data_IF_933550758857
#
_entry.id   IF_933550758857
#
_cell.length_a   1.000
_cell.length_b   1.000
_cell.length_c   1.000
_cell.angle_alpha   90.00
_cell.angle_beta   90.00
_cell.angle_gamma   90.00
#
_symmetry.space_group_name_H-M   'P 1'
#
loop_
_entity.id
_entity.type
_entity.pdbx_description
1 polymer ?
#
# COMPACT_ATOMS: atom_id res chain seq x y z
N UNK A 1 4.02 -13.35 -7.59
CA UNK A 1 4.51 -11.73 -7.26
C UNK A 1 3.45 -10.87 -7.79
N UNK A 2 2.68 -9.79 -7.58
CA UNK A 2 1.70 -8.96 -7.84
C UNK A 2 1.86 -7.45 -8.27
N UNK A 3 1.29 -6.78 -8.91
CA UNK A 3 1.85 -5.37 -9.39
C UNK A 3 1.06 -4.69 -7.90
N UNK A 4 1.57 -3.33 -7.76
CA UNK A 4 1.57 -3.33 -6.64
C UNK A 4 -0.12 -2.44 -6.20
N UNK A 5 -0.11 -2.34 -7.79
CA UNK A 5 -1.28 -1.68 -6.89
C UNK A 5 -2.70 -2.59 -7.29
N UNK A 6 -2.41 -3.98 -7.58
CA UNK A 6 -3.29 -4.96 -7.25
C UNK A 6 -3.04 -5.78 -6.40
N UNK A 7 -2.00 -5.58 -5.67
CA UNK A 7 -1.74 -5.64 -4.17
C UNK A 7 -1.90 -5.32 -3.30
N UNK A 8 -2.08 -3.80 -3.08
CA UNK A 8 -3.05 -3.08 -2.50
C UNK A 8 -4.52 -3.53 -2.05
N UNK A 9 -4.98 -3.88 -3.09
CA UNK A 9 -6.83 -4.22 -3.25
C UNK A 9 -6.33 -5.34 -2.53
N UNK A 10 -5.64 -6.57 -2.90
CA UNK A 10 -5.20 -7.78 -2.36
C UNK A 10 -5.23 -8.29 -0.62
N UNK A 11 -4.56 -7.23 -0.53
CA UNK A 11 -4.59 -6.70 0.91
C UNK A 11 -5.36 -6.42 1.76
N UNK A 12 -6.14 -5.72 1.47
CA UNK A 12 -6.92 -4.65 1.85
C UNK A 12 -6.74 -3.38 2.08
N UNK A 13 -5.90 -2.95 1.42
CA UNK A 13 -5.73 -2.00 1.87
C UNK A 13 -6.04 -0.92 1.45
N UNK A 14 -7.01 -1.20 0.37
CA UNK A 14 -7.87 -0.26 -0.23
C UNK A 14 -8.74 -0.98 -1.03
N UNK A 15 -9.58 0.04 -0.97
CA UNK A 15 -11.31 -0.51 -1.67
C UNK A 15 -11.50 -0.50 -3.27
N UNK A 16 -10.79 -0.14 -4.15
CA UNK A 16 -10.35 0.08 -5.58
C UNK A 16 -9.02 0.03 -5.80
N UNK A 17 -9.02 -0.43 -7.02
CA UNK A 17 -7.46 0.03 -7.44
C UNK A 17 -7.49 1.49 -8.42
N UNK A 18 -8.38 2.02 -8.56
CA UNK A 18 -8.67 3.53 -8.66
C UNK A 18 -7.83 3.88 -7.68
N UNK A 19 -7.81 3.97 -6.46
CA UNK A 19 -7.87 4.30 -5.41
C UNK A 19 -6.42 4.40 -5.08
N UNK A 20 -6.02 2.76 -5.31
CA UNK A 20 -4.38 2.19 -5.59
C UNK A 20 -3.51 3.41 -6.31
N UNK A 21 -3.91 3.03 -7.75
CA UNK A 21 -3.04 3.83 -8.73
C UNK A 21 -3.08 5.15 -8.45
N UNK A 22 -4.01 5.66 -7.96
CA UNK A 22 -4.23 7.49 -6.95
C UNK A 22 -2.96 7.55 -6.11
N UNK A 23 -3.24 6.68 -5.11
CA UNK A 23 -2.24 6.98 -4.02
C UNK A 23 -0.74 6.80 -4.20
N UNK A 24 -0.28 5.92 -5.37
CA UNK A 24 0.83 5.33 -5.46
C UNK A 24 1.20 6.78 -6.46
N UNK A 25 0.52 6.92 -7.32
CA UNK A 25 0.83 8.24 -8.19
C UNK A 25 1.52 9.38 -6.99
N UNK A 26 0.45 9.49 -6.17
CA UNK A 26 0.87 10.51 -4.84
C UNK A 26 1.78 10.64 -4.18
N UNK A 27 2.72 9.29 -4.49
CA UNK A 27 3.90 9.19 -3.49
C UNK A 27 3.36 8.68 -2.32
N UNK A 28 1.97 8.17 -2.15
CA UNK A 28 1.64 8.11 -0.52
C UNK A 28 1.68 6.81 -0.41
N UNK A 29 2.39 5.92 -1.15
CA UNK A 29 2.72 3.84 -0.62
C UNK A 29 4.16 3.93 -0.50
N UNK A 30 4.52 3.25 0.75
CA UNK A 30 5.82 2.75 0.64
C UNK A 30 5.99 1.54 0.68
N UNK A 31 6.83 0.77 -0.20
CA UNK A 31 6.93 -0.49 -0.31
C UNK A 31 8.30 -0.55 0.61
N UNK A 32 8.78 -1.52 1.46
CA UNK A 32 9.35 -1.83 2.47
C UNK A 32 10.31 -0.47 3.05
N UNK A 33 9.65 0.86 3.09
CA UNK A 33 10.37 2.15 3.69
C UNK A 33 10.57 2.61 2.59
N UNK A 34 9.82 2.62 1.21
CA UNK A 34 10.54 3.18 0.42
C UNK A 34 9.46 4.14 -0.32
N UNK A 35 9.20 5.11 -0.51
CA UNK A 35 8.01 5.52 -1.37
C UNK A 35 8.13 5.12 -2.70
N UNK A 36 7.13 4.70 -2.97
CA UNK A 36 7.18 3.80 -4.57
C UNK A 36 5.60 4.24 -5.41
N UNK A 37 5.95 5.21 -6.42
CA UNK A 37 4.93 5.78 -7.14
C UNK A 37 4.74 5.25 -8.07
N UNK A 38 4.55 3.73 -8.85
CA UNK A 38 4.98 2.67 -10.21
C UNK A 38 4.00 1.53 -9.53
N UNK A 39 3.20 1.46 -10.28
CA UNK A 39 2.00 1.07 -9.95
C UNK A 39 2.52 -0.84 -10.38
N UNK A 40 3.53 -0.56 -11.59
CA UNK A 40 3.59 -1.51 -11.93
C UNK A 40 4.62 -2.46 -11.24
N UNK A 41 5.61 -2.18 -10.19
CA UNK A 41 6.43 -2.63 -9.66
C UNK A 41 5.70 -4.19 -8.89
N UNK A 42 6.52 -4.95 -9.15
CA UNK A 42 5.91 -6.23 -8.44
C UNK A 42 6.18 -6.53 -7.32
N UNK A 43 5.67 -6.87 -6.67
CA UNK A 43 5.50 -7.13 -5.13
C UNK A 43 5.19 -8.54 -4.45
N UNK A 44 6.39 -8.74 -3.72
CA UNK A 44 6.23 -10.35 -3.45
C UNK A 44 4.93 -10.28 -1.83
N UNK A 45 5.30 -11.73 -1.20
CA UNK A 45 4.42 -11.35 -0.38
C UNK A 45 5.64 -10.91 1.04
N UNK A 46 6.36 -10.92 0.71
CA UNK A 46 7.66 -10.24 2.19
C UNK A 46 7.30 -9.22 1.87
N UNK A 47 7.51 -8.58 0.76
CA UNK A 47 7.20 -7.27 0.78
C UNK A 47 6.40 -6.43 2.12
N UNK A 48 7.03 -5.16 2.54
CA UNK A 48 5.69 -4.47 3.31
C UNK A 48 5.22 -3.53 2.63
N UNK A 49 3.73 -2.98 2.96
CA UNK A 49 3.40 -1.90 2.59
C UNK A 49 2.71 -1.15 2.79
N UNK A 50 3.08 0.08 2.92
CA UNK A 50 2.34 1.12 4.26
C UNK A 50 1.55 2.13 2.99
N UNK A 51 0.88 2.68 3.54
CA UNK A 51 0.06 3.80 2.91
C UNK A 51 0.06 4.50 4.28
N UNK A 52 0.69 6.23 3.83
CA UNK A 52 0.54 7.27 3.89
C UNK A 52 -0.44 8.37 3.77
N UNK A 53 -1.64 7.89 4.57
CA UNK A 53 -2.93 8.97 3.96
C UNK A 53 -3.09 9.59 4.97
N UNK A 54 -2.67 10.98 5.29
CA UNK A 54 -2.81 11.97 6.52
C UNK A 54 -4.23 11.94 6.54
N UNK A 55 -5.22 12.19 6.06
CA UNK A 55 -6.55 12.03 6.52
C UNK A 55 -6.77 11.32 7.08
N UNK A 56 -7.17 9.93 7.25
CA UNK A 56 -7.21 8.84 7.85
C UNK A 56 -6.97 8.27 7.44
N UNK A 57 -5.65 7.54 8.41
CA UNK A 57 -5.09 6.30 7.77
C UNK A 57 -5.74 5.42 8.39
N UNK A 58 -5.55 4.52 7.82
CA UNK A 58 -5.84 3.52 8.44
C UNK A 58 -4.73 2.57 8.07
N UNK A 59 -4.19 2.14 8.49
CA UNK A 59 -3.06 1.52 8.51
C UNK A 59 -3.26 0.60 9.39
N UNK A 60 -2.96 -0.83 9.23
CA UNK A 60 -2.72 -2.03 9.53
C UNK A 60 -2.01 -2.59 9.62
N UNK A 61 -1.31 -2.33 11.03
CA UNK A 61 -0.06 -2.90 10.45
C UNK A 61 -0.39 -4.23 11.42
N UNK A 62 0.05 -5.25 11.39
CA UNK A 62 -0.16 -6.45 11.81
C UNK A 62 0.27 -6.49 13.52
N UNK A 63 0.02 -6.46 14.06
CA UNK A 63 0.45 -6.63 15.12
C UNK A 63 0.16 -5.58 15.76
N UNK A 64 -0.54 -6.04 16.54
CA UNK A 64 -1.05 -5.05 17.00
C UNK A 64 -0.68 -4.15 18.11
N UNK A 65 -1.16 -3.56 18.23
CA UNK A 65 -1.35 -3.33 18.89
C UNK A 65 -2.06 -2.59 19.88
N UNK A 66 -2.04 -2.57 20.58
CA UNK A 66 -2.54 -2.71 20.66
C UNK A 66 -2.47 -1.68 21.67
N UNK A 67 -3.02 -1.06 21.98
CA UNK A 67 -2.83 -0.87 22.67
C UNK A 67 -3.49 -0.18 22.92
#
# INVERSE_FOLDING_TARGET
MERLDKELVNRNLIDSRSKAQELIKNNKVLVNGKVCNKSSVLIGDKDEIVIEANDFFKYVSRGGFKL
#
